data_IF_186354429839
#
_entry.id   IF_186354429839
#
_cell.length_a   1.000
_cell.length_b   1.000
_cell.length_c   1.000
_cell.angle_alpha   90.00
_cell.angle_beta   90.00
_cell.angle_gamma   90.00
#
_symmetry.space_group_name_H-M   'P 1'
#
loop_
_entity.id
_entity.type
_entity.pdbx_description
1 polymer ?
#
# COMPACT_ATOMS: atom_id res chain seq x y z
N UNK A 1 0.98 -8.26 -7.61
CA UNK A 1 0.46 -6.93 -8.82
C UNK A 1 0.89 -5.65 -8.93
N UNK A 2 1.09 -5.30 -9.28
CA UNK A 2 1.71 -3.70 -9.92
C UNK A 2 0.32 -2.72 -9.77
N UNK A 3 1.10 -1.74 -9.24
CA UNK A 3 -0.32 -0.75 -8.81
C UNK A 3 -1.21 -0.36 -9.93
N UNK A 4 -1.03 -0.29 -11.32
CA UNK A 4 -1.85 -0.20 -12.27
C UNK A 4 -2.91 -0.96 -12.23
N UNK A 5 -2.42 -2.46 -12.38
CA UNK A 5 -3.01 -3.01 -11.97
C UNK A 5 -4.26 -3.30 -10.91
N UNK A 6 -3.74 -3.24 -9.73
CA UNK A 6 -4.59 -3.15 -8.79
C UNK A 6 -5.29 -1.82 -8.54
N UNK A 7 -5.40 -0.78 -9.51
CA UNK A 7 -6.15 0.13 -9.62
C UNK A 7 -7.30 0.03 -10.82
N UNK A 8 -7.02 -0.93 -11.39
CA UNK A 8 -7.58 -1.21 -12.49
C UNK A 8 -8.99 -2.62 -11.49
N UNK A 9 -8.32 -2.98 -10.97
CA UNK A 9 -9.40 -3.79 -9.87
C UNK A 9 -10.56 -3.79 -8.81
N UNK A 10 -9.82 -2.26 -8.48
CA UNK A 10 -10.36 -1.80 -6.93
C UNK A 10 -10.94 -0.30 -7.58
N UNK A 11 -11.30 -0.07 -7.98
CA UNK A 11 -11.79 1.78 -8.77
C UNK A 11 -12.40 2.20 -7.12
N UNK A 12 -11.80 3.46 -7.16
CA UNK A 12 -12.34 4.49 -5.72
C UNK A 12 -12.63 3.84 -4.25
N UNK A 13 -11.58 2.97 -3.79
CA UNK A 13 -11.30 2.36 -3.00
C UNK A 13 -10.04 2.73 -2.61
N UNK A 14 -10.23 2.62 -0.73
CA UNK A 14 -8.82 2.47 0.26
C UNK A 14 -8.63 1.17 0.51
N UNK A 15 -7.03 1.30 0.03
CA UNK A 15 -6.28 -0.38 0.33
C UNK A 15 -5.39 -0.37 1.58
N UNK A 16 -5.33 -1.43 2.08
CA UNK A 16 -4.27 -1.90 2.78
C UNK A 16 -3.32 -2.81 1.78
N UNK A 17 -2.37 -2.73 1.30
CA UNK A 17 -1.26 -3.24 0.92
C UNK A 17 0.08 -3.74 1.10
N UNK A 18 0.53 -5.32 1.00
CA UNK A 18 1.92 -5.07 1.05
C UNK A 18 2.92 -5.12 -0.10
N UNK A 19 4.24 -4.52 0.21
CA UNK A 19 5.34 -4.90 -0.50
C UNK A 19 6.09 -5.79 -0.48
N UNK A 20 5.52 -6.70 -1.70
CA UNK A 20 6.30 -8.16 -1.49
C UNK A 20 7.68 -8.21 -1.82
N UNK A 21 8.03 -7.29 -3.12
CA UNK A 21 9.17 -6.93 -3.63
C UNK A 21 9.22 -5.80 -3.66
N UNK A 22 10.31 -5.03 -3.24
CA UNK A 22 10.61 -2.95 -3.26
C UNK A 22 11.69 -2.58 -3.14
N UNK A 23 12.14 -1.81 -3.59
CA UNK A 23 13.95 -0.81 -3.42
C UNK A 23 13.99 0.61 -3.43
N UNK A 24 14.69 0.02 -2.68
CA UNK A 24 14.84 2.17 -2.85
C UNK A 24 16.25 2.38 -3.57
N UNK A 25 15.59 3.64 -4.12
CA UNK A 25 16.67 4.45 -5.05
C UNK A 25 16.11 5.63 -5.30
N UNK A 26 17.41 6.42 -5.57
CA UNK A 26 17.69 8.09 -5.21
C UNK A 26 16.87 8.71 -4.42
N UNK A 27 16.59 8.38 -3.18
CA UNK A 27 15.48 8.49 -1.82
C UNK A 27 14.44 8.47 -1.99
N UNK A 28 14.13 7.15 -3.08
CA UNK A 28 12.31 6.49 -2.69
C UNK A 28 12.30 5.54 -2.33
N UNK A 29 11.06 5.11 -2.56
CA UNK A 29 11.15 3.91 -2.03
C UNK A 29 10.09 2.79 -3.60
N UNK A 30 10.67 2.23 -3.89
CA UNK A 30 10.22 1.79 -5.53
C UNK A 30 9.32 0.61 -5.21
N UNK A 31 8.09 0.19 -5.25
CA UNK A 31 7.16 -0.59 -5.00
C UNK A 31 6.96 -1.65 -6.05
N UNK A 32 7.08 -2.86 -6.19
CA UNK A 32 7.68 -3.59 -7.79
C UNK A 32 6.48 -4.43 -7.69
N UNK A 33 5.95 -5.45 -6.69
CA UNK A 33 5.14 -6.35 -6.60
C UNK A 33 4.77 -6.16 -4.76
N UNK A 34 3.46 -6.11 -5.35
CA UNK A 34 2.37 -5.66 -4.03
C UNK A 34 0.86 -6.65 -3.76
N UNK A 35 0.88 -6.73 -2.84
CA UNK A 35 -0.57 -7.66 -2.47
C UNK A 35 -1.41 -7.04 -1.75
N UNK A 36 -2.60 -7.25 -2.56
CA UNK A 36 -3.85 -6.05 -1.56
C UNK A 36 -3.88 -7.23 -0.47
N UNK A 37 -4.30 -6.67 0.95
CA UNK A 37 -4.91 -7.75 2.11
C UNK A 37 -6.11 -7.37 2.20
N UNK A 38 -6.49 -6.09 1.87
CA UNK A 38 -8.05 -6.01 2.09
C UNK A 38 -8.78 -4.23 1.96
N UNK A 39 -9.78 -4.60 1.90
CA UNK A 39 -10.32 -2.78 0.88
C UNK A 39 -11.17 -2.14 2.09
N UNK A 40 -11.11 -0.87 2.18
CA UNK A 40 -12.04 -0.50 3.25
C UNK A 40 -13.10 0.68 2.11
N UNK A 41 -14.12 1.72 2.89
CA UNK A 41 -14.76 2.66 2.58
C UNK A 41 -14.08 3.92 2.72
N UNK A 42 -13.41 3.69 3.86
CA UNK A 42 -12.50 5.15 4.29
C UNK A 42 -10.93 5.29 4.64
N UNK A 43 -10.42 6.21 5.06
CA UNK A 43 -9.06 6.26 5.76
C UNK A 43 -8.98 5.74 7.06
N UNK A 44 -9.91 6.18 7.95
CA UNK A 44 -9.97 5.00 9.19
C UNK A 44 -9.92 4.20 9.64
N UNK A 45 -11.07 3.63 9.13
CA UNK A 45 -10.70 1.81 8.77
C UNK A 45 -9.59 1.49 8.64
N UNK A 46 -9.22 1.67 6.84
CA UNK A 46 -8.05 1.66 6.81
C UNK A 46 -6.78 1.18 7.61
N UNK A 47 -6.42 2.83 8.20
CA UNK A 47 -5.28 3.02 9.37
C UNK A 47 -5.42 2.28 10.74
N UNK A 48 -6.74 2.09 10.75
CA UNK A 48 -7.25 0.63 12.24
C UNK A 48 -6.58 -0.10 11.76
N UNK A 49 -6.77 -1.08 10.93
CA UNK A 49 -6.02 -2.38 10.14
C UNK A 49 -4.99 -2.16 10.10
N UNK A 50 -4.48 -1.13 9.84
CA UNK A 50 -2.66 -1.41 9.18
C UNK A 50 -2.10 -0.93 10.93
N UNK A 51 -2.80 -0.47 11.94
CA UNK A 51 -2.04 -0.56 12.66
C UNK A 51 -1.93 -1.41 13.65
N UNK A 52 -3.06 -2.52 13.64
CA UNK A 52 -2.90 -3.93 14.04
C UNK A 52 -2.33 -4.79 13.24
N UNK A 53 -2.32 -4.75 12.37
CA UNK A 53 -0.90 -5.67 11.57
C UNK A 53 0.26 -5.31 12.01
N UNK A 54 0.56 -4.06 11.39
CA UNK A 54 2.19 -3.36 12.20
C UNK A 54 2.46 -3.91 13.36
N UNK A 55 1.33 -4.06 14.17
CA UNK A 55 2.12 -4.03 15.79
C UNK A 55 2.27 -5.50 15.55
N UNK A 56 1.65 -6.15 14.92
CA UNK A 56 1.46 -7.70 15.22
C UNK A 56 2.69 -8.49 14.25
N UNK A 57 3.20 -7.73 13.12
CA UNK A 57 4.05 -8.22 12.25
C UNK A 57 4.84 -6.68 12.11
N UNK A 58 5.83 -6.32 12.61
CA UNK A 58 6.59 -4.96 12.30
C UNK A 58 7.30 -5.20 10.61
N UNK A 59 8.12 -6.58 10.92
CA UNK A 59 8.63 -6.68 9.90
C UNK A 59 8.11 -6.73 8.66
N UNK A 60 6.71 -6.69 7.97
CA UNK A 60 5.88 -6.41 7.11
C UNK A 60 5.90 -5.28 6.46
N UNK A 61 6.46 -4.89 5.00
CA UNK A 61 6.04 -3.64 4.49
C UNK A 61 4.80 -3.78 4.35
N UNK A 62 3.63 -2.44 5.12
CA UNK A 62 2.51 -2.33 4.73
C UNK A 62 2.51 -0.78 4.22
N UNK A 63 1.32 -0.97 3.59
CA UNK A 63 0.97 1.03 3.14
C UNK A 63 -0.53 0.85 2.84
N UNK A 64 -1.22 1.96 3.56
CA UNK A 64 -2.52 2.36 3.05
C UNK A 64 -2.76 3.54 2.08
N UNK A 65 -3.15 3.05 0.30
CA UNK A 65 -3.32 4.10 -0.28
C UNK A 65 -5.00 4.02 -0.57
N UNK A 66 -5.41 5.05 -1.26
CA UNK A 66 -6.77 5.25 -2.28
C UNK A 66 -6.17 4.91 -3.72
N UNK A 67 -6.80 4.20 -4.26
CA UNK A 67 -6.68 3.74 -5.96
C UNK A 67 -7.06 4.98 -6.99
N UNK A 68 -7.15 6.39 -6.21
CA UNK A 68 -7.38 7.56 -7.25
C UNK A 68 -6.00 8.09 -7.29
N UNK A 69 -5.13 7.41 -6.56
CA UNK A 69 -3.60 7.81 -6.76
C UNK A 69 -3.28 7.14 -8.10
N UNK A 70 -2.37 8.04 -9.02
CA UNK A 70 -2.31 7.62 -10.37
C UNK A 70 -0.62 6.60 -10.17
N UNK A 71 0.41 7.48 -9.40
CA UNK A 71 1.32 7.01 -8.91
C UNK A 71 1.87 6.60 -7.43
N UNK A 72 2.83 6.00 -7.38
CA UNK A 72 3.23 5.87 -5.84
C UNK A 72 5.07 6.48 -5.60
N UNK A 73 4.59 6.94 -5.73
CA UNK A 73 5.74 8.29 -5.20
C UNK A 73 6.01 8.34 -3.83
N UNK A 74 6.81 7.79 -3.32
CA UNK A 74 7.46 7.40 -1.72
C UNK A 74 8.25 7.80 -1.92
N UNK A 75 8.83 8.77 -0.71
CA UNK A 75 10.09 9.47 -0.80
C UNK A 75 10.48 9.09 1.11
N UNK A 76 11.71 8.40 0.97
CA UNK A 76 12.66 8.12 2.08
C UNK A 76 12.89 8.87 2.87
N UNK A 77 13.05 8.97 4.10
CA UNK A 77 13.67 10.48 4.88
C UNK A 77 14.64 9.56 5.52
#
# INVERSE_FOLDING_TARGET
MQWQDIRQHYPHQWLLVEAITAHSAAGKRVLEHLAVIDTFPDSVTAMQRYTQLHRDAPERELYVFHTSRESLDIIER
#
